data_IF_631164830225
#
_entry.id   IF_631164830225
#
_cell.length_a   1.000
_cell.length_b   1.000
_cell.length_c   1.000
_cell.angle_alpha   90.00
_cell.angle_beta   90.00
_cell.angle_gamma   90.00
#
_symmetry.space_group_name_H-M   'P 1'
#
loop_
_entity.id
_entity.type
_entity.pdbx_description
1 polymer ?
#
# COMPACT_ATOMS: atom_id res chain seq x y z
N UNK A 1 -39.10 14.34 29.26
CA UNK A 1 -38.44 13.31 29.44
C UNK A 1 -38.52 12.64 27.82
N UNK A 2 -37.45 12.94 27.05
CA UNK A 2 -37.62 12.33 25.87
C UNK A 2 -37.40 10.91 25.43
N UNK A 3 -38.22 9.98 25.47
CA UNK A 3 -37.71 9.10 25.73
C UNK A 3 -36.98 8.72 23.52
N UNK A 4 -36.21 8.31 23.60
CA UNK A 4 -35.83 7.51 22.29
C UNK A 4 -36.50 6.50 22.08
N UNK A 5 -36.96 6.07 21.18
CA UNK A 5 -37.84 4.86 20.50
C UNK A 5 -36.11 3.36 20.38
N UNK A 6 -36.39 2.41 20.89
CA UNK A 6 -35.27 1.11 21.20
C UNK A 6 -34.70 1.51 19.60
N UNK A 7 -35.38 1.81 18.60
CA UNK A 7 -34.45 2.43 16.90
C UNK A 7 -33.94 3.63 17.03
N UNK A 8 -34.34 4.66 18.30
CA UNK A 8 -34.06 5.75 18.14
C UNK A 8 -31.90 5.34 18.69
N UNK A 9 -32.51 4.91 20.19
CA UNK A 9 -31.15 4.50 20.76
C UNK A 9 -30.19 3.58 20.14
N UNK A 10 -30.75 2.94 19.31
CA UNK A 10 -29.42 1.82 18.05
C UNK A 10 -29.17 3.17 17.33
N UNK A 11 -29.68 3.94 16.94
CA UNK A 11 -29.23 5.09 16.05
C UNK A 11 -28.27 5.98 16.36
N UNK A 12 -28.13 6.21 17.84
CA UNK A 12 -27.55 6.92 18.59
C UNK A 12 -26.22 6.22 19.14
N UNK A 13 -25.86 5.10 19.47
CA UNK A 13 -24.74 4.48 19.95
C UNK A 13 -24.11 4.10 19.01
N UNK A 14 -24.38 3.99 17.05
CA UNK A 14 -24.18 4.16 15.81
C UNK A 14 -23.69 5.24 15.90
N UNK A 15 -24.46 6.47 16.19
CA UNK A 15 -23.81 7.98 15.53
C UNK A 15 -22.40 8.05 16.70
N UNK A 16 -22.56 7.61 18.17
CA UNK A 16 -21.67 7.58 19.01
C UNK A 16 -20.11 7.30 18.62
N UNK A 17 -20.67 5.77 18.13
CA UNK A 17 -19.32 5.20 17.70
C UNK A 17 -18.47 5.57 16.25
N UNK A 18 -19.53 6.37 15.72
CA UNK A 18 -19.06 6.89 14.70
C UNK A 18 -17.87 7.64 14.77
N UNK A 19 -18.43 9.00 15.98
CA UNK A 19 -17.80 9.86 16.11
C UNK A 19 -16.66 9.70 17.30
N UNK A 20 -16.64 8.51 17.98
CA UNK A 20 -15.58 8.02 18.61
C UNK A 20 -14.48 7.44 17.85
N UNK A 21 -14.73 6.90 16.66
CA UNK A 21 -13.74 6.56 15.46
C UNK A 21 -12.11 7.64 15.17
N UNK A 22 -11.27 7.34 14.93
CA UNK A 22 -10.46 7.64 14.53
C UNK A 22 -11.00 8.59 12.98
N UNK A 23 -10.27 9.67 12.67
CA UNK A 23 -10.66 9.71 11.09
C UNK A 23 -9.77 8.61 10.31
N UNK A 24 -10.84 8.05 9.37
CA UNK A 24 -9.98 7.52 8.46
C UNK A 24 -8.93 7.85 7.79
N UNK A 25 -7.68 7.12 7.41
CA UNK A 25 -6.66 7.60 7.20
C UNK A 25 -6.79 8.00 5.49
N UNK A 26 -6.34 9.00 5.12
CA UNK A 26 -6.67 9.87 4.03
C UNK A 26 -5.56 9.09 2.79
N UNK A 27 -5.69 9.24 1.63
CA UNK A 27 -4.68 8.65 0.64
C UNK A 27 -4.11 9.72 0.49
N UNK A 28 -2.58 9.13 -0.06
CA UNK A 28 -0.85 9.80 0.30
C UNK A 28 -1.25 10.82 -0.97
N UNK A 29 -0.53 11.83 -0.83
CA UNK A 29 -0.47 12.75 -1.96
C UNK A 29 0.04 12.10 -2.95
N UNK A 30 -0.46 12.54 -4.13
CA UNK A 30 0.45 12.30 -5.49
C UNK A 30 1.66 12.75 -5.55
N UNK A 31 2.80 12.15 -6.93
CA UNK A 31 4.06 12.43 -6.79
C UNK A 31 4.00 12.78 -8.31
N UNK A 32 4.36 14.09 -8.47
CA UNK A 32 4.28 14.42 -9.88
C UNK A 32 5.64 14.12 -10.67
N UNK A 33 5.62 12.55 -10.80
CA UNK A 33 6.57 12.24 -11.73
C UNK A 33 6.12 10.98 -12.56
N UNK A 34 6.85 10.81 -14.17
CA UNK A 34 5.87 10.07 -15.07
C UNK A 34 6.74 8.27 -14.29
N UNK A 35 5.84 7.29 -14.64
CA UNK A 35 6.02 5.93 -13.68
C UNK A 35 7.17 5.40 -14.66
N UNK A 36 8.09 5.69 -15.96
CA UNK A 36 8.98 5.36 -16.07
C UNK A 36 10.19 5.69 -15.29
N UNK A 37 9.81 7.48 -14.96
CA UNK A 37 10.97 7.51 -13.50
C UNK A 37 10.95 7.20 -12.30
N UNK A 38 9.99 6.23 -12.42
CA UNK A 38 10.04 5.18 -10.90
C UNK A 38 9.87 4.23 -11.07
N UNK A 39 10.52 3.42 -12.04
CA UNK A 39 11.47 2.21 -11.87
C UNK A 39 12.39 2.76 -12.04
N UNK A 40 12.82 2.43 -10.96
CA UNK A 40 14.81 1.92 -10.89
C UNK A 40 15.50 0.62 -10.64
N UNK A 41 14.51 -0.60 -11.16
CA UNK A 41 15.19 -1.84 -11.32
C UNK A 41 16.40 -1.49 -12.17
N UNK A 42 17.40 -2.47 -11.81
CA UNK A 42 18.66 -2.51 -12.78
C UNK A 42 18.24 -3.34 -14.14
N UNK A 43 19.20 -2.56 -15.02
CA UNK A 43 18.51 -3.54 -16.45
C UNK A 43 19.05 -5.48 -16.14
N UNK A 44 19.72 -5.78 -15.14
CA UNK A 44 20.46 -7.42 -15.22
C UNK A 44 19.11 -7.86 -14.74
N UNK A 45 19.18 -9.18 -15.73
CA UNK A 45 17.89 -10.17 -15.91
C UNK A 45 17.90 -11.15 -14.75
N UNK A 46 18.73 -10.89 -13.62
CA UNK A 46 18.91 -11.93 -12.12
C UNK A 46 17.76 -12.32 -11.71
N UNK A 47 16.68 -13.24 -11.99
CA UNK A 47 15.58 -14.15 -11.77
C UNK A 47 14.66 -13.25 -11.61
N UNK A 48 13.94 -12.53 -12.76
CA UNK A 48 12.62 -12.23 -12.87
C UNK A 48 11.96 -13.45 -13.62
N UNK A 49 10.47 -13.07 -12.77
CA UNK A 49 9.43 -13.97 -12.73
C UNK A 49 8.65 -13.56 -14.60
N UNK A 50 8.24 -14.12 -14.78
CA UNK A 50 7.18 -13.21 -16.16
C UNK A 50 6.06 -12.67 -15.85
N UNK A 51 6.25 -11.70 -16.18
CA UNK A 51 5.49 -10.59 -16.29
C UNK A 51 5.34 -9.85 -15.12
N UNK A 52 6.37 -9.07 -14.70
CA UNK A 52 7.56 -8.53 -13.70
C UNK A 52 7.44 -7.07 -14.27
N UNK A 53 7.56 -7.03 -15.30
CA UNK A 53 7.41 -5.84 -15.91
C UNK A 53 5.99 -4.83 -15.96
N UNK A 54 5.11 -5.78 -16.37
CA UNK A 54 3.59 -5.17 -16.20
C UNK A 54 3.22 -5.10 -14.93
N UNK A 55 3.83 -5.61 -13.89
CA UNK A 55 3.64 -5.40 -12.57
C UNK A 55 4.55 -4.26 -12.14
N UNK A 56 5.61 -4.18 -12.58
CA UNK A 56 6.67 -2.63 -12.06
C UNK A 56 5.68 -1.43 -12.23
N UNK A 57 4.90 -1.72 -14.16
CA UNK A 57 4.08 -0.24 -14.44
C UNK A 57 3.27 0.07 -13.88
N UNK A 58 2.53 -1.16 -13.64
CA UNK A 58 1.06 -0.90 -12.34
C UNK A 58 1.69 -0.20 -11.04
N UNK A 59 2.81 -0.48 -10.56
CA UNK A 59 3.01 0.35 -9.32
C UNK A 59 3.44 1.36 -9.75
N UNK A 60 4.27 1.64 -10.24
CA UNK A 60 4.64 3.04 -10.93
C UNK A 60 3.37 3.83 -11.53
N UNK A 61 2.69 3.41 -11.89
CA UNK A 61 1.22 4.17 -12.01
C UNK A 61 0.53 4.46 -10.79
N UNK A 62 0.91 4.45 -9.93
CA UNK A 62 0.23 4.81 -8.44
C UNK A 62 0.59 6.13 -8.54
N UNK A 63 -0.19 7.32 -8.21
CA UNK A 63 -0.14 8.46 -7.93
C UNK A 63 0.88 8.84 -6.34
N UNK A 64 0.81 7.74 -5.28
CA UNK A 64 1.53 8.01 -4.27
C UNK A 64 2.78 7.24 -4.47
N UNK A 65 3.49 6.85 -5.19
CA UNK A 65 4.55 5.74 -5.48
C UNK A 65 5.93 7.06 -5.65
N UNK A 66 6.74 6.59 -5.25
CA UNK A 66 8.06 7.42 -5.61
C UNK A 66 9.13 6.51 -6.02
N UNK A 67 9.04 5.75 -6.02
CA UNK A 67 10.22 4.54 -6.58
C UNK A 67 9.94 3.14 -6.44
N UNK A 68 10.85 2.42 -7.65
CA UNK A 68 9.90 1.03 -7.03
C UNK A 68 11.55 0.25 -7.46
N UNK A 69 11.95 -0.29 -6.78
CA UNK A 69 13.90 -0.53 -6.45
C UNK A 69 13.88 -2.05 -5.90
N UNK A 70 14.67 -2.76 -6.61
CA UNK A 70 15.13 -4.38 -6.15
C UNK A 70 15.99 -4.31 -4.99
N UNK A 71 15.39 -4.66 -3.52
CA UNK A 71 15.65 -5.57 -2.45
C UNK A 71 15.36 -6.40 -1.79
N UNK A 72 16.65 -7.35 -2.01
CA UNK A 72 16.51 -9.11 -1.25
C UNK A 72 15.93 -8.50 0.08
N UNK A 73 16.10 -7.50 1.43
CA UNK A 73 15.38 -7.67 2.54
C UNK A 73 14.08 -7.41 2.31
N UNK A 74 13.16 -6.75 1.05
CA UNK A 74 12.46 -7.24 1.22
C UNK A 74 11.91 -8.52 0.38
N UNK A 75 12.68 -9.29 0.66
CA UNK A 75 11.79 -11.52 0.55
C UNK A 75 11.24 -11.24 1.96
N UNK A 76 9.88 -11.61 1.47
CA UNK A 76 8.72 -11.74 2.82
C UNK A 76 8.06 -13.29 2.14
N UNK A 77 7.58 -13.90 2.99
CA UNK A 77 6.26 -15.21 2.82
C UNK A 77 5.05 -14.43 2.45
N UNK A 78 4.90 -12.79 2.86
CA UNK A 78 3.77 -12.17 2.49
C UNK A 78 3.96 -11.28 1.28
N UNK A 79 3.35 -10.95 0.56
CA UNK A 79 2.61 -10.58 -1.06
C UNK A 79 2.89 -9.11 -0.74
N UNK A 80 2.79 -8.22 0.19
CA UNK A 80 2.80 -6.89 0.72
C UNK A 80 2.97 -6.65 2.25
N UNK A 81 3.63 -5.78 2.65
CA UNK A 81 4.24 -5.69 3.79
C UNK A 81 4.67 -4.10 4.30
N UNK A 82 4.37 -3.33 5.03
CA UNK A 82 4.82 -2.38 5.58
C UNK A 82 6.11 -2.51 6.42
N UNK A 83 6.89 -1.87 5.45
CA UNK A 83 8.76 -2.68 5.81
C UNK A 83 9.00 -0.81 6.70
N UNK A 84 8.59 0.34 6.53
CA UNK A 84 9.35 1.55 7.45
C UNK A 84 8.09 2.13 7.08
N UNK A 85 7.22 2.47 8.18
CA UNK A 85 6.17 3.08 8.25
C UNK A 85 6.62 5.06 8.44
N UNK A 86 7.56 5.27 8.45
CA UNK A 86 7.98 6.73 8.47
C UNK A 86 8.58 6.96 7.54
N UNK A 87 9.37 6.36 6.89
CA UNK A 87 9.53 7.04 5.22
C UNK A 87 8.49 6.58 4.42
N UNK A 88 7.58 6.06 4.61
CA UNK A 88 6.57 5.22 3.31
C UNK A 88 7.18 4.49 2.91
N UNK A 89 7.98 3.30 3.15
CA UNK A 89 8.27 1.99 2.45
C UNK A 89 7.65 0.96 2.47
N UNK A 90 7.13 0.34 1.63
CA UNK A 90 6.42 -1.11 1.49
C UNK A 90 7.89 -2.13 0.47
N UNK A 91 7.16 -3.25 1.31
CA UNK A 91 7.91 -4.68 1.24
C UNK A 91 6.93 -5.20 0.13
N UNK A 92 7.46 -5.49 -1.55
CA UNK A 92 6.25 -6.03 -1.78
C UNK A 92 6.99 -7.25 -2.59
N UNK A 93 6.30 -8.21 -2.96
CA UNK A 93 7.37 -9.57 -3.42
C UNK A 93 6.25 -9.89 -5.01
N UNK A 94 6.79 -10.20 -5.78
CA UNK A 94 6.24 -10.52 -7.05
C UNK A 94 6.79 -12.20 -7.39
N UNK A 95 5.85 -13.08 -8.33
CA UNK A 95 6.12 -13.72 -8.95
C UNK A 95 5.49 -15.26 -7.33
N UNK A 96 5.98 -16.33 -7.87
CA UNK A 96 5.90 -17.60 -7.07
C UNK A 96 6.93 -18.25 -6.13
N UNK A 97 6.76 -18.60 -5.25
CA UNK A 97 7.92 -18.88 -4.24
C UNK A 97 9.36 -19.61 -4.72
N UNK A 98 9.38 -20.08 -5.40
CA UNK A 98 10.60 -20.49 -6.16
C UNK A 98 11.41 -19.39 -7.05
N UNK A 99 10.53 -18.44 -7.22
CA UNK A 99 10.95 -17.41 -8.56
C UNK A 99 10.47 -15.98 -8.16
N UNK A 100 10.79 -15.72 -6.55
CA UNK A 100 9.99 -13.73 -6.27
C UNK A 100 11.01 -12.84 -6.69
N UNK A 101 10.51 -12.36 -7.35
CA UNK A 101 11.21 -10.40 -7.08
C UNK A 101 10.58 -9.95 -5.91
N UNK A 102 11.43 -9.36 -4.82
CA UNK A 102 11.59 -8.88 -3.69
C UNK A 102 11.70 -7.12 -3.97
N UNK A 103 10.89 -6.26 -3.93
CA UNK A 103 10.85 -4.51 -4.30
C UNK A 103 10.46 -4.14 -3.00
N UNK A 104 11.68 -2.84 -3.08
CA UNK A 104 11.05 -1.56 -2.66
C UNK A 104 10.18 -0.56 -3.05
N UNK A 105 9.32 -0.57 -2.56
CA UNK A 105 8.25 0.34 -2.84
C UNK A 105 7.92 1.66 -2.03
N UNK A 106 8.48 2.90 -2.44
CA UNK A 106 8.81 4.14 -1.66
C UNK A 106 7.73 4.66 -1.98
N UNK A 107 6.90 5.54 -1.19
CA UNK A 107 5.48 5.89 -1.68
C UNK A 107 5.49 7.76 -0.72
N UNK A 108 4.56 8.56 -0.82
CA UNK A 108 4.46 9.29 0.21
C UNK A 108 3.31 9.49 1.34
N UNK A 109 3.26 8.23 1.47
CA UNK A 109 2.84 8.38 3.03
C UNK A 109 3.46 8.43 4.07
N UNK A 110 2.89 9.09 5.12
CA UNK A 110 3.43 9.53 5.98
C UNK A 110 2.91 8.64 7.01
N UNK A 111 3.49 8.48 8.07
CA UNK A 111 3.18 7.20 9.34
C UNK A 111 2.20 5.75 9.04
N UNK A 112 1.97 5.12 9.65
CA UNK A 112 1.44 3.88 9.91
C UNK A 112 0.25 3.20 9.28
N UNK A 113 -0.50 4.72 9.08
CA UNK A 113 -2.25 4.28 9.17
C UNK A 113 -2.34 4.53 7.22
N UNK A 114 -1.73 5.37 6.97
CA UNK A 114 -1.52 5.76 5.31
C UNK A 114 -0.52 4.34 4.88
N UNK A 115 0.61 4.11 5.46
CA UNK A 115 1.54 2.86 4.59
C UNK A 115 0.70 1.40 4.69
N UNK A 116 -0.08 1.29 6.31
CA UNK A 116 -1.33 0.00 5.65
C UNK A 116 -2.33 0.53 5.00
N UNK A 117 -2.80 1.51 4.60
CA UNK A 117 -3.74 1.92 3.38
C UNK A 117 -3.41 1.82 2.25
N UNK A 118 -1.95 1.94 1.82
CA UNK A 118 -1.64 1.70 0.44
C UNK A 118 -0.94 0.37 0.51
N UNK A 119 -0.92 -0.19 1.51
CA UNK A 119 -0.56 -1.85 1.64
C UNK A 119 -1.62 -2.41 1.04
N UNK A 120 -2.77 -2.50 1.81
CA UNK A 120 -4.38 -3.09 1.65
C UNK A 120 -4.59 -2.78 0.20
N UNK A 121 -4.67 -1.12 -0.49
CA UNK A 121 -4.92 -1.21 -1.52
C UNK A 121 -4.26 -2.00 -2.85
N UNK A 122 -2.52 -2.16 -2.27
CA UNK A 122 -1.90 -3.04 -3.06
C UNK A 122 -2.14 -4.75 -2.81
N UNK A 123 -2.45 -5.16 -1.88
CA UNK A 123 -3.05 -6.41 -1.75
C UNK A 123 -4.67 -7.01 -2.32
N UNK A 124 -5.28 -5.96 -2.37
CA UNK A 124 -6.46 -6.15 -3.30
C UNK A 124 -6.60 -6.23 -4.44
N UNK A 125 -5.74 -5.35 -5.20
CA UNK A 125 -5.60 -4.71 -6.76
C UNK A 125 -4.80 -6.02 -7.31
N UNK A 126 -5.66 -6.74 -8.24
CA UNK A 126 -5.15 -7.74 -8.96
C UNK A 126 -4.45 -7.37 -10.26
#
# INVERSE_FOLDING_TARGET
>A
MMCLTAAGEMLYRVAQERLAMPPRPEWPPAVARPPAEKNLLSGEEHRRPRGWEKFVERLCSIDCVKAVRYDASAASSARVRVADPDNGILAVCYGPPDNLLPLRVETTARGPEQCELVADYLRHRR
#
